data_IF_570888784140
#
_entry.id   IF_570888784140
#
_cell.length_a   1.000
_cell.length_b   1.000
_cell.length_c   1.000
_cell.angle_alpha   90.00
_cell.angle_beta   90.00
_cell.angle_gamma   90.00
#
_symmetry.space_group_name_H-M   'P 1'
#
loop_
_entity.id
_entity.type
_entity.pdbx_description
1 polymer ?
#
# COMPACT_ATOMS: atom_id res chain seq x y z
N UNK A 1 -42.66 -0.97 23.42
CA UNK A 1 -42.52 -1.84 22.00
C UNK A 1 -41.11 -1.52 21.64
N UNK A 2 -40.02 -1.85 20.99
CA UNK A 2 -39.06 -1.80 20.66
C UNK A 2 -37.90 -1.05 21.06
N UNK A 3 -37.22 -1.32 21.54
CA UNK A 3 -35.95 -1.16 22.22
C UNK A 3 -34.63 -0.65 20.99
N UNK A 4 -34.24 0.60 21.03
CA UNK A 4 -33.14 0.59 19.96
C UNK A 4 -32.11 0.32 19.91
N UNK A 5 -31.73 -0.99 19.39
CA UNK A 5 -30.86 -1.54 18.97
C UNK A 5 -29.86 -1.02 17.76
N UNK A 6 -29.44 -0.12 18.43
CA UNK A 6 -28.13 0.53 17.05
C UNK A 6 -27.59 -0.52 16.93
N UNK A 7 -27.84 -1.01 15.81
CA UNK A 7 -26.89 -2.09 15.06
C UNK A 7 -25.16 -1.12 14.84
N UNK A 8 -24.44 -1.15 15.39
CA UNK A 8 -22.91 -0.76 15.03
C UNK A 8 -22.60 -1.50 13.03
N UNK A 9 -23.11 -1.19 12.13
CA UNK A 9 -22.29 -1.46 11.07
C UNK A 9 -21.42 -0.59 11.03
N UNK A 10 -19.95 -1.13 11.62
CA UNK A 10 -18.81 -1.07 11.40
C UNK A 10 -18.90 -0.96 9.77
N UNK A 11 -18.11 0.05 8.95
CA UNK A 11 -18.21 0.03 7.67
C UNK A 11 -16.76 -0.25 7.58
N UNK A 12 -16.80 -1.18 7.61
CA UNK A 12 -15.06 -2.11 6.80
C UNK A 12 -15.32 -1.31 5.80
N UNK A 13 -14.29 -0.07 5.79
CA UNK A 13 -13.62 0.59 4.71
C UNK A 13 -12.38 -0.20 4.56
N UNK A 14 -12.01 -0.83 3.15
CA UNK A 14 -10.52 -1.61 3.49
C UNK A 14 -9.73 -0.67 3.84
N UNK A 15 -8.64 -0.96 4.59
CA UNK A 15 -8.08 -0.23 5.35
C UNK A 15 -7.05 0.52 4.03
N UNK A 16 -7.16 1.65 3.51
CA UNK A 16 -6.29 2.02 2.49
C UNK A 16 -5.00 2.04 2.31
N UNK A 17 -3.95 1.38 3.75
CA UNK A 17 -3.17 0.78 3.88
C UNK A 17 -2.59 -0.66 2.85
N UNK A 18 -3.80 -1.42 2.34
CA UNK A 18 -3.45 -2.69 1.83
C UNK A 18 -3.76 -2.63 -0.39
N UNK A 19 -3.81 -1.23 -0.37
CA UNK A 19 -3.40 -0.71 -1.60
C UNK A 19 -2.10 -0.32 -2.16
N UNK A 20 -1.77 -0.44 -3.46
CA UNK A 20 -0.50 0.53 -3.75
C UNK A 20 -1.18 1.60 -4.11
N UNK A 21 -0.26 2.94 -3.81
CA UNK A 21 -0.37 4.00 -3.74
C UNK A 21 -0.02 4.29 -5.78
N UNK A 22 0.41 3.73 -6.52
CA UNK A 22 1.00 3.91 -8.22
C UNK A 22 -0.53 3.32 -8.71
N UNK A 23 -1.12 2.23 -8.63
CA UNK A 23 -2.01 1.50 -9.52
C UNK A 23 -3.09 1.49 -9.07
N UNK A 24 -3.31 1.97 -7.73
CA UNK A 24 -4.76 2.04 -6.85
C UNK A 24 -4.91 0.70 -6.79
N UNK A 25 -4.23 -0.45 -6.62
CA UNK A 25 -4.75 -2.04 -6.93
C UNK A 25 -3.80 -2.62 -5.29
N UNK A 26 -4.71 -3.71 -5.14
CA UNK A 26 -4.44 -4.66 -3.73
C UNK A 26 -3.46 -5.10 -3.94
N UNK A 27 -2.66 -5.78 -3.18
CA UNK A 27 -1.69 -6.67 -2.87
C UNK A 27 -2.24 -8.09 -3.10
N UNK A 28 -1.54 -8.66 -3.58
CA UNK A 28 -1.91 -10.74 -3.81
C UNK A 28 -0.21 -11.33 -3.84
N UNK A 29 -0.54 -12.53 -3.55
CA UNK A 29 0.73 -13.54 -3.54
C UNK A 29 1.29 -13.42 -4.82
N UNK A 30 0.77 -13.16 -5.71
CA UNK A 30 1.28 -13.04 -7.09
C UNK A 30 2.34 -11.28 -7.17
N UNK A 31 1.67 -10.68 -6.84
CA UNK A 31 2.13 -9.44 -6.44
C UNK A 31 2.07 -8.72 -5.34
N UNK A 32 3.10 -9.06 -4.61
CA UNK A 32 3.05 -8.84 -3.07
C UNK A 32 3.50 -7.32 -2.75
N UNK A 33 3.34 -7.01 -1.49
CA UNK A 33 3.99 -5.46 -0.88
C UNK A 33 5.06 -6.01 -0.84
N UNK A 34 5.83 -4.57 -1.32
CA UNK A 34 7.39 -4.23 -0.96
C UNK A 34 7.36 -3.09 -0.18
N UNK A 35 7.99 -2.92 1.13
CA UNK A 35 8.72 -2.39 2.07
C UNK A 35 9.92 -1.48 1.28
N UNK A 36 9.69 0.08 1.41
CA UNK A 36 10.76 1.00 0.89
C UNK A 36 11.37 1.25 2.60
N UNK A 37 12.88 1.39 2.59
CA UNK A 37 13.29 2.37 3.26
C UNK A 37 12.58 3.08 4.47
N UNK A 38 11.93 4.06 3.25
CA UNK A 38 10.65 4.97 4.20
C UNK A 38 9.85 4.35 4.64
N UNK A 39 9.25 2.93 4.42
CA UNK A 39 8.56 2.73 5.21
C UNK A 39 6.71 2.73 4.35
N UNK A 40 7.48 2.78 3.21
CA UNK A 40 5.98 3.13 1.83
C UNK A 40 6.07 1.35 0.92
N UNK A 41 4.66 1.04 1.57
CA UNK A 41 4.35 0.01 0.57
C UNK A 41 4.17 0.41 -0.61
N UNK A 42 4.46 -0.54 -1.75
CA UNK A 42 4.15 -0.44 -3.42
C UNK A 42 4.59 -1.82 -3.91
N UNK A 43 3.83 -2.28 -5.24
CA UNK A 43 4.14 -3.12 -5.78
C UNK A 43 5.59 -2.92 -6.34
N UNK A 44 6.53 -4.54 -6.51
CA UNK A 44 7.66 -4.41 -7.08
C UNK A 44 7.68 -3.59 -8.19
N UNK A 45 7.38 -3.92 -9.07
CA UNK A 45 6.47 -3.45 -10.20
C UNK A 45 6.38 -2.08 -10.62
N UNK A 46 5.61 -1.57 -9.50
CA UNK A 46 5.07 -0.22 -9.49
C UNK A 46 5.94 0.77 -9.37
N UNK A 47 6.77 0.42 -8.10
CA UNK A 47 7.69 1.13 -7.23
C UNK A 47 9.23 1.43 -8.51
N UNK A 48 9.45 0.03 -9.02
CA UNK A 48 10.93 0.19 -9.76
C UNK A 48 10.09 0.60 -11.18
N UNK A 49 9.35 0.93 -11.83
CA UNK A 49 9.03 1.99 -12.95
C UNK A 49 9.02 3.08 -12.70
N UNK A 50 8.89 3.45 -11.52
CA UNK A 50 8.67 5.21 -10.81
C UNK A 50 10.25 5.09 -10.77
N UNK A 51 10.75 4.26 -10.33
CA UNK A 51 12.55 4.54 -9.70
C UNK A 51 12.88 4.87 -11.43
N UNK A 52 12.79 4.60 -12.53
CA UNK A 52 13.28 4.74 -13.68
C UNK A 52 12.82 6.22 -14.07
N UNK A 53 12.11 6.82 -13.43
CA UNK A 53 11.44 8.21 -13.49
C UNK A 53 12.15 9.13 -12.56
N UNK A 54 11.78 8.94 -11.26
CA UNK A 54 12.41 9.19 -10.17
C UNK A 54 12.86 8.59 -9.09
N UNK A 55 13.79 8.97 -8.47
CA UNK A 55 14.73 8.24 -7.68
C UNK A 55 14.36 8.21 -5.88
N UNK A 56 13.13 8.86 -5.71
CA UNK A 56 12.41 9.05 -5.10
C UNK A 56 11.01 8.88 -4.27
N UNK A 57 10.83 8.98 -3.55
CA UNK A 57 9.56 7.80 -2.81
C UNK A 57 8.35 8.78 -3.28
N UNK A 58 6.90 8.43 -3.79
CA UNK A 58 6.11 9.20 -4.81
C UNK A 58 5.10 9.75 -3.40
N UNK A 59 5.29 9.29 -2.12
CA UNK A 59 4.30 9.55 -0.92
C UNK A 59 5.05 10.21 -0.14
N UNK A 60 6.50 10.64 0.43
CA UNK A 60 7.09 11.16 1.31
C UNK A 60 8.46 12.16 0.35
N UNK A 61 8.43 11.88 -0.96
CA UNK A 61 10.09 12.60 -1.69
C UNK A 61 11.63 12.11 -0.57
N UNK A 62 11.61 10.91 -0.02
CA UNK A 62 12.71 10.33 0.52
C UNK A 62 13.71 9.61 -0.82
N UNK A 63 14.33 9.44 -0.63
CA UNK A 63 15.56 8.84 -1.88
C UNK A 63 14.84 6.82 -1.93
N UNK A 64 14.43 6.69 -2.42
CA UNK A 64 13.41 5.44 -2.62
C UNK A 64 14.63 4.19 -2.89
N UNK A 65 14.51 3.09 -1.72
CA UNK A 65 15.45 2.22 -1.53
C UNK A 65 14.54 1.21 -0.81
N UNK A 66 14.54 -0.11 -2.09
CA UNK A 66 13.94 -0.86 -1.55
C UNK A 66 14.31 -2.16 -1.00
N UNK A 67 13.45 -2.46 -0.09
CA UNK A 67 13.92 -3.58 1.15
C UNK A 67 13.63 -4.99 0.15
N UNK A 68 14.66 -5.75 -0.66
CA UNK A 68 14.32 -6.92 -1.31
C UNK A 68 15.31 -7.87 -0.48
N UNK A 69 14.45 -8.26 0.87
CA UNK A 69 14.51 -9.60 1.56
C UNK A 69 14.39 -10.67 0.06
N UNK A 70 15.18 -10.60 -0.76
CA UNK A 70 15.13 -12.16 -1.32
C UNK A 70 15.47 -13.61 -0.22
N UNK A 71 14.53 -13.90 -0.66
CA UNK A 71 15.20 -15.58 0.01
C UNK A 71 14.37 -16.20 -1.04
#
# INVERSE_FOLDING_TARGET
>A
DNESLQKCVSEDKPDEEDVCPICLEEYDEENPRSMTKCEHHFHLCCILEWMERSETCPVCDQITMINAMYE
#
